data_IF_172136321590
#
_entry.id   IF_172136321590
#
_cell.length_a   1.000
_cell.length_b   1.000
_cell.length_c   1.000
_cell.angle_alpha   90.00
_cell.angle_beta   90.00
_cell.angle_gamma   90.00
#
_symmetry.space_group_name_H-M   'P 1'
#
loop_
_entity.id
_entity.type
_entity.pdbx_description
1 polymer ?
#
# COMPACT_ATOMS: atom_id res chain seq x y z
N UNK A 1 -5.48 80.95 -49.53
CA UNK A 1 -4.32 82.28 -50.54
C UNK A 1 -3.06 80.46 -50.66
N UNK A 2 -3.40 80.11 -52.01
CA UNK A 2 -2.43 79.12 -52.51
C UNK A 2 -2.34 77.67 -51.74
N UNK A 3 -2.20 76.73 -52.57
CA UNK A 3 -1.52 76.37 -53.74
C UNK A 3 -0.52 75.43 -53.75
N UNK A 4 -0.47 74.03 -54.24
CA UNK A 4 0.61 73.02 -54.43
C UNK A 4 1.26 71.69 -53.58
N UNK A 5 1.49 70.73 -53.86
CA UNK A 5 1.56 69.86 -55.05
C UNK A 5 2.71 69.63 -54.75
N UNK A 6 2.91 68.02 -54.44
CA UNK A 6 3.70 66.80 -55.12
C UNK A 6 4.83 66.46 -54.41
N UNK A 7 5.56 65.19 -54.27
CA UNK A 7 5.36 63.73 -54.62
C UNK A 7 6.73 63.10 -54.56
N UNK A 8 6.72 62.05 -54.60
CA UNK A 8 7.58 60.78 -54.13
C UNK A 8 9.18 61.27 -53.85
N UNK A 9 9.49 60.54 -52.93
CA UNK A 9 10.87 59.45 -53.55
C UNK A 9 10.78 58.60 -52.19
N UNK A 10 10.65 56.95 -52.14
CA UNK A 10 11.41 55.48 -51.35
C UNK A 10 12.60 55.67 -51.20
N UNK A 11 13.54 55.60 -50.17
CA UNK A 11 15.01 54.94 -50.11
C UNK A 11 14.65 53.70 -49.36
N UNK A 12 14.47 52.88 -49.79
CA UNK A 12 14.87 51.63 -48.63
C UNK A 12 16.89 51.59 -48.94
N UNK A 13 17.05 51.86 -47.54
CA UNK A 13 18.33 51.51 -47.08
C UNK A 13 18.34 49.90 -46.16
N UNK A 14 18.81 49.01 -46.96
CA UNK A 14 18.89 47.55 -46.33
C UNK A 14 20.34 48.01 -45.46
N UNK A 15 20.14 47.85 -44.14
CA UNK A 15 21.42 47.77 -43.52
C UNK A 15 21.30 46.26 -42.65
N UNK A 16 22.59 45.72 -43.43
CA UNK A 16 23.06 43.89 -43.68
C UNK A 16 23.63 43.84 -42.18
N UNK A 17 22.93 43.56 -40.93
CA UNK A 17 23.96 43.44 -40.11
C UNK A 17 23.89 41.77 -39.98
N UNK A 18 25.30 41.85 -40.08
CA UNK A 18 25.75 40.35 -39.80
C UNK A 18 25.65 40.15 -38.92
N UNK A 19 24.85 39.06 -38.20
CA UNK A 19 24.95 38.63 -36.94
C UNK A 19 26.28 37.44 -36.93
N UNK A 20 26.93 36.95 -36.27
CA UNK A 20 27.88 36.13 -36.12
C UNK A 20 26.76 34.73 -35.80
N UNK A 21 27.29 33.32 -35.77
CA UNK A 21 26.47 32.42 -36.08
C UNK A 21 26.58 32.13 -33.98
N UNK A 22 25.26 32.92 -33.62
CA UNK A 22 25.08 32.06 -32.03
C UNK A 22 24.94 30.61 -32.67
N UNK A 23 26.23 30.07 -31.93
CA UNK A 23 26.02 28.03 -31.38
C UNK A 23 24.96 27.96 -30.73
N UNK A 24 23.34 27.21 -31.43
CA UNK A 24 22.37 27.43 -30.76
C UNK A 24 23.13 26.52 -29.60
N UNK A 25 23.05 26.82 -28.08
CA UNK A 25 22.97 26.29 -26.94
C UNK A 25 21.61 25.81 -27.16
N UNK A 26 21.66 24.79 -27.60
CA UNK A 26 20.05 23.58 -27.36
C UNK A 26 19.42 24.00 -25.82
N UNK A 27 18.84 24.87 -26.08
CA UNK A 27 17.78 24.60 -24.61
C UNK A 27 16.99 23.15 -24.32
N UNK A 28 18.05 22.76 -23.81
CA UNK A 28 16.98 21.74 -23.11
C UNK A 28 15.71 22.00 -22.59
N UNK A 29 14.84 21.57 -23.51
CA UNK A 29 13.99 21.96 -22.96
C UNK A 29 13.55 20.82 -21.44
N UNK A 30 13.28 21.75 -20.54
CA UNK A 30 12.74 20.91 -19.17
C UNK A 30 11.75 19.36 -19.39
N UNK A 31 12.20 18.38 -18.90
CA UNK A 31 11.89 16.95 -19.22
C UNK A 31 10.52 17.07 -19.01
N UNK A 32 10.03 17.37 -20.24
CA UNK A 32 8.31 16.55 -20.41
C UNK A 32 8.24 15.50 -19.39
N UNK A 33 7.19 15.35 -18.65
CA UNK A 33 6.91 14.45 -17.70
C UNK A 33 5.90 13.34 -19.20
N UNK A 34 6.97 12.52 -19.38
CA UNK A 34 7.04 11.61 -20.48
C UNK A 34 8.25 10.90 -20.88
N UNK A 35 9.07 10.47 -19.87
CA UNK A 35 10.69 10.08 -19.95
C UNK A 35 10.34 8.91 -18.63
N UNK A 36 9.63 8.11 -18.19
CA UNK A 36 9.72 6.96 -17.97
C UNK A 36 8.60 5.97 -17.93
N UNK A 37 8.97 5.84 -19.61
CA UNK A 37 8.68 4.43 -20.24
C UNK A 37 9.26 3.08 -18.92
N UNK A 38 9.10 3.29 -17.98
CA UNK A 38 9.42 1.77 -17.69
C UNK A 38 8.04 1.16 -18.07
N UNK A 39 8.37 -0.70 -18.13
CA UNK A 39 7.17 -1.35 -18.57
C UNK A 39 6.59 -1.54 -17.38
N UNK A 40 5.12 -1.61 -17.64
CA UNK A 40 4.04 -1.59 -16.71
C UNK A 40 4.50 -3.05 -15.60
N UNK A 41 3.98 -2.98 -14.02
CA UNK A 41 4.62 -4.33 -13.62
C UNK A 41 3.39 -5.58 -13.97
N UNK A 42 3.65 -6.34 -13.82
CA UNK A 42 3.13 -7.60 -14.01
C UNK A 42 1.55 -7.47 -12.87
N UNK A 43 2.83 -7.07 -11.32
CA UNK A 43 1.70 -7.06 -10.20
C UNK A 43 1.60 -5.55 -9.56
N UNK A 44 0.55 -5.51 -9.32
CA UNK A 44 0.85 -4.23 -8.41
C UNK A 44 0.85 -4.69 -6.77
N UNK A 45 1.29 -4.89 -5.97
CA UNK A 45 1.37 -4.96 -4.30
C UNK A 45 0.51 -3.57 -3.90
N UNK A 46 -0.64 -3.92 -3.54
CA UNK A 46 -1.58 -2.74 -3.35
C UNK A 46 -1.74 -2.76 -1.65
N UNK A 47 -0.86 -1.65 -0.53
CA UNK A 47 -0.78 -2.07 0.85
C UNK A 47 -1.62 -1.19 1.66
N UNK A 48 -2.46 -1.53 2.21
CA UNK A 48 -3.05 -0.50 3.81
C UNK A 48 -2.86 -1.38 4.51
N UNK A 49 -1.41 0.33 5.41
CA UNK A 49 -1.09 0.43 6.65
C UNK A 49 -2.10 0.40 8.18
N UNK A 50 -1.96 -0.12 9.31
CA UNK A 50 -2.49 -0.09 10.35
C UNK A 50 -2.51 1.26 10.58
N UNK A 51 -3.07 2.00 12.00
CA UNK A 51 -2.96 3.12 12.62
C UNK A 51 -1.45 3.91 12.98
N UNK A 52 -0.68 2.64 12.84
CA UNK A 52 1.17 3.37 13.33
C UNK A 52 1.48 4.52 12.58
N UNK A 53 2.11 5.12 13.75
CA UNK A 53 2.37 6.35 13.93
C UNK A 53 3.89 6.21 12.77
N UNK A 54 3.98 6.91 11.96
CA UNK A 54 4.90 6.63 11.01
C UNK A 54 5.92 7.75 10.87
N UNK A 55 6.96 8.23 11.34
CA UNK A 55 7.90 9.07 11.56
C UNK A 55 8.05 10.13 9.90
N UNK A 56 8.09 9.54 8.84
CA UNK A 56 8.39 10.06 7.77
C UNK A 56 7.71 8.45 6.79
N UNK A 57 7.10 9.16 5.56
CA UNK A 57 6.95 8.07 4.27
C UNK A 57 8.05 8.35 3.01
N UNK A 58 9.28 7.66 3.21
CA UNK A 58 9.72 7.60 2.44
C UNK A 58 9.50 6.54 1.16
N UNK A 59 9.64 7.08 -0.20
CA UNK A 59 10.01 6.01 -1.09
C UNK A 59 10.80 4.83 -0.99
N UNK A 60 10.50 3.61 -1.09
CA UNK A 60 11.80 2.42 -1.46
C UNK A 60 12.04 1.86 -2.45
N UNK A 61 12.73 1.03 -2.42
CA UNK A 61 12.55 -0.35 -3.38
C UNK A 61 13.09 -1.53 -3.28
N UNK A 62 12.66 -2.35 -3.15
CA UNK A 62 12.92 -3.69 -2.59
C UNK A 62 13.52 -4.58 -3.30
N UNK A 63 12.87 -4.29 -5.18
CA UNK A 63 13.67 -5.11 -5.95
C UNK A 63 15.38 -4.58 -5.95
N UNK A 64 15.92 -5.65 -7.59
CA UNK A 64 17.46 -5.10 -7.78
C UNK A 64 16.96 -3.53 -8.64
N UNK A 65 18.47 -3.07 -9.52
CA UNK A 65 18.43 -2.32 -10.45
C UNK A 65 16.99 -1.46 -11.07
N UNK A 66 16.31 -2.81 -11.81
CA UNK A 66 15.28 -2.73 -12.34
C UNK A 66 13.90 -3.28 -11.49
N UNK A 67 13.73 -2.65 -10.31
CA UNK A 67 12.40 -2.67 -9.08
C UNK A 67 12.13 -1.37 -9.70
N UNK A 68 10.79 -1.61 -9.43
CA UNK A 68 9.78 -0.36 -9.23
C UNK A 68 9.93 0.92 -7.75
N UNK A 69 10.35 1.80 -7.82
CA UNK A 69 10.10 2.63 -6.52
C UNK A 69 8.32 2.72 -5.94
N UNK A 70 8.38 1.99 -4.82
CA UNK A 70 7.39 2.57 -3.78
C UNK A 70 6.91 3.95 -3.77
N UNK A 71 5.88 4.46 -3.05
CA UNK A 71 5.24 5.89 -2.96
C UNK A 71 5.96 6.13 -1.41
N UNK A 72 6.02 4.95 -0.47
CA UNK A 72 6.57 5.25 0.75
C UNK A 72 5.67 4.65 1.31
N UNK A 73 4.23 4.54 0.68
CA UNK A 73 3.03 4.56 2.37
C UNK A 73 2.22 3.53 2.51
N UNK A 74 3.31 2.22 2.20
CA UNK A 74 3.13 0.96 2.91
C UNK A 74 3.51 0.75 4.45
N UNK A 75 4.23 1.55 5.21
CA UNK A 75 4.61 1.25 6.64
C UNK A 75 5.92 0.75 6.71
N UNK A 76 6.89 1.31 7.80
CA UNK A 76 7.90 0.66 8.21
C UNK A 76 8.07 -0.49 8.33
N UNK A 77 6.93 -1.50 8.53
CA UNK A 77 6.53 -2.52 9.18
C UNK A 77 6.18 -3.70 7.77
N UNK A 78 5.80 -3.29 7.30
CA UNK A 78 5.31 -3.82 5.87
C UNK A 78 6.45 -3.52 4.96
N UNK A 79 7.46 -2.57 5.02
CA UNK A 79 8.52 -2.71 4.08
C UNK A 79 9.70 -3.55 5.14
N UNK A 80 9.80 -3.91 6.04
CA UNK A 80 10.37 -4.78 7.00
C UNK A 80 10.21 -6.54 6.58
N UNK A 81 8.97 -6.51 5.96
CA UNK A 81 8.70 -8.11 5.45
C UNK A 81 8.97 -8.20 4.08
N UNK A 82 8.78 -6.96 3.35
CA UNK A 82 8.64 -7.21 2.01
C UNK A 82 10.57 -7.39 1.63
N UNK A 83 11.29 -6.89 2.37
CA UNK A 83 12.68 -7.25 2.22
C UNK A 83 12.73 -8.72 2.66
N UNK A 84 12.36 -9.37 3.68
CA UNK A 84 12.21 -10.88 4.06
C UNK A 84 11.84 -11.83 3.13
N UNK A 85 10.83 -10.96 2.31
CA UNK A 85 10.20 -11.56 1.12
C UNK A 85 11.29 -12.17 -0.27
N UNK A 86 11.68 -10.28 -0.21
CA UNK A 86 12.84 -10.49 -1.69
C UNK A 86 14.07 -11.49 -1.22
N UNK A 87 14.49 -11.24 0.20
CA UNK A 87 15.64 -11.94 0.58
C UNK A 87 15.50 -13.62 0.66
N UNK A 88 13.76 -14.42 0.89
CA UNK A 88 14.00 -15.25 1.00
C UNK A 88 13.51 -15.98 -0.54
N UNK A 89 13.31 -15.51 -1.58
CA UNK A 89 12.90 -15.74 -2.56
C UNK A 89 14.16 -16.03 -3.30
N UNK A 90 14.80 -14.74 -3.06
CA UNK A 90 16.43 -15.11 -4.19
C UNK A 90 17.58 -16.43 -3.03
N UNK A 91 17.05 -16.79 -1.76
CA UNK A 91 17.38 -17.56 -1.67
C UNK A 91 16.98 -19.09 -2.17
N UNK A 92 15.48 -19.11 -2.40
CA UNK A 92 14.83 -20.22 -2.97
C UNK A 92 15.17 -20.29 -4.35
N UNK A 93 15.09 -18.82 -5.09
CA UNK A 93 15.25 -18.88 -6.56
C UNK A 93 16.20 -18.72 -7.09
N UNK A 94 17.44 -19.45 -6.72
CA UNK A 94 18.82 -19.30 -7.85
C UNK A 94 19.15 -17.47 -7.57
N UNK A 95 18.79 -16.94 -6.76
CA UNK A 95 19.79 -15.40 -6.91
C UNK A 95 18.45 -14.31 -7.57
N UNK A 96 17.15 -14.77 -7.74
CA UNK A 96 16.15 -14.42 -8.43
C UNK A 96 15.77 -13.52 -8.06
N UNK A 97 15.47 -12.21 -8.54
CA UNK A 97 14.74 -11.00 -7.34
C UNK A 97 12.66 -11.20 -8.17
N UNK A 98 11.88 -10.91 -6.73
CA UNK A 98 10.77 -11.25 -6.82
C UNK A 98 10.37 -10.09 -7.21
N UNK A 99 10.81 -8.86 -6.41
CA UNK A 99 10.15 -7.53 -6.32
C UNK A 99 10.62 -6.53 -7.59
N UNK A 100 11.54 -6.96 -8.64
CA UNK A 100 12.15 -6.46 -9.66
C UNK A 100 10.34 -5.65 -10.60
N UNK A 101 9.73 -6.73 -11.30
CA UNK A 101 8.26 -7.31 -11.67
C UNK A 101 7.40 -6.49 -10.93
N UNK A 102 7.13 -6.39 -9.55
CA UNK A 102 5.96 -5.70 -8.52
C UNK A 102 5.94 -4.32 -8.15
N UNK A 103 5.40 -4.06 -8.58
CA UNK A 103 5.34 -2.08 -8.01
C UNK A 103 4.46 -2.31 -6.21
N UNK A 104 5.20 -1.79 -5.57
CA UNK A 104 4.53 -2.03 -4.24
C UNK A 104 3.76 -0.03 -4.25
N UNK A 105 2.61 -0.53 -3.94
CA UNK A 105 1.91 0.94 -3.30
C UNK A 105 0.71 1.14 -2.81
N UNK A 106 1.59 1.51 -1.27
CA UNK A 106 0.82 1.96 -0.42
C UNK A 106 -0.26 2.79 -0.69
N UNK A 107 -1.57 2.33 -0.26
CA UNK A 107 -2.83 3.33 -0.39
C UNK A 107 -2.90 4.78 0.53
N UNK A 108 -2.66 6.04 -0.62
CA UNK A 108 -2.45 6.84 -0.46
C UNK A 108 -3.43 7.63 1.01
N UNK A 109 -3.12 9.14 1.53
CA UNK A 109 -3.58 9.15 3.06
C UNK A 109 -4.83 9.98 2.18
N UNK A 110 -4.96 10.73 1.21
CA UNK A 110 -6.37 11.09 0.58
C UNK A 110 -6.96 10.20 0.05
N UNK A 111 -6.94 8.95 0.20
CA UNK A 111 -8.18 7.70 0.24
C UNK A 111 -8.34 7.02 1.11
N UNK A 112 -6.98 6.87 1.90
CA UNK A 112 -6.74 5.80 3.61
C UNK A 112 -5.91 6.84 4.47
N UNK A 113 -6.43 7.66 5.17
CA UNK A 113 -5.85 7.94 5.95
C UNK A 113 -4.85 7.52 7.17
N UNK A 114 -5.81 6.34 7.29
CA UNK A 114 -4.99 4.89 8.12
C UNK A 114 -4.91 4.87 9.76
N UNK A 115 -5.58 6.55 10.29
CA UNK A 115 -5.69 6.99 11.51
C UNK A 115 -7.30 6.53 12.63
N UNK A 116 -7.45 6.51 13.36
CA UNK A 116 -8.06 6.61 14.39
C UNK A 116 -7.94 7.52 15.07
N UNK A 117 -8.54 8.68 15.20
CA UNK A 117 -8.11 9.21 16.20
C UNK A 117 -8.85 9.54 17.73
N UNK A 118 -7.85 9.05 18.62
CA UNK A 118 -8.02 8.72 19.90
C UNK A 118 -7.58 10.19 20.79
N UNK A 119 -8.45 10.20 21.62
CA UNK A 119 -8.23 11.10 22.63
C UNK A 119 -7.05 11.06 23.31
N UNK A 120 -6.58 12.06 23.57
CA UNK A 120 -5.26 12.90 23.91
C UNK A 120 -4.53 11.61 24.83
N UNK A 121 -5.29 11.39 25.54
CA UNK A 121 -4.38 10.11 26.21
C UNK A 121 -4.22 8.68 25.62
N UNK A 122 -4.19 8.62 24.35
CA UNK A 122 -3.84 7.67 23.65
C UNK A 122 -3.48 7.79 22.94
N UNK A 123 -2.34 9.00 22.33
CA UNK A 123 -1.99 9.80 21.19
C UNK A 123 -0.61 8.93 20.81
N UNK A 124 -0.33 8.23 21.89
CA UNK A 124 0.65 7.03 21.79
C UNK A 124 0.27 5.68 21.49
N UNK A 125 -0.95 5.29 21.47
CA UNK A 125 -1.32 4.12 21.22
C UNK A 125 -1.89 3.44 19.61
N UNK A 126 -0.99 1.92 19.79
CA UNK A 126 -1.46 1.17 18.78
C UNK A 126 -3.37 0.85 18.97
N UNK A 127 -3.89 0.75 17.83
CA UNK A 127 -5.27 0.02 18.29
C UNK A 127 -5.50 -1.17 18.97
N UNK A 128 -4.10 -1.45 19.63
CA UNK A 128 -4.36 -2.95 20.60
C UNK A 128 -4.33 -2.35 22.45
N UNK A 129 -3.86 -0.96 22.61
CA UNK A 129 -3.80 -0.34 23.83
C UNK A 129 -5.49 -0.14 24.06
N UNK A 130 -6.63 0.46 23.01
CA UNK A 130 -7.57 0.53 22.87
C UNK A 130 -8.65 -0.37 23.46
N UNK A 131 -8.03 -1.82 22.83
CA UNK A 131 -8.58 -3.16 23.08
C UNK A 131 -8.39 -3.67 24.38
N UNK A 132 -7.29 -3.37 25.21
CA UNK A 132 -6.78 -4.41 26.44
C UNK A 132 -7.04 -3.49 27.68
N UNK A 133 -7.72 -1.99 27.33
CA UNK A 133 -9.41 -1.04 27.82
C UNK A 133 -10.42 -1.83 28.32
N UNK A 134 -10.43 -3.29 28.41
CA UNK A 134 -11.52 -3.77 28.89
C UNK A 134 -13.19 -3.49 28.71
N UNK A 135 -13.41 -3.86 27.80
CA UNK A 135 -14.76 -3.99 27.42
C UNK A 135 -15.69 -2.90 26.94
N UNK A 136 -14.92 -1.87 26.71
CA UNK A 136 -15.62 -0.67 25.65
C UNK A 136 -14.79 -0.57 24.49
N UNK A 137 -15.66 -0.65 23.59
CA UNK A 137 -15.16 -0.03 22.29
C UNK A 137 -15.78 1.43 22.28
N UNK A 138 -14.61 2.09 23.33
CA UNK A 138 -14.74 3.78 23.03
C UNK A 138 -15.25 4.06 21.90
N UNK A 139 -15.95 5.36 22.16
CA UNK A 139 -16.96 5.72 20.79
C UNK A 139 -15.54 5.98 19.88
N UNK A 140 -14.53 6.69 20.20
CA UNK A 140 -13.58 6.58 19.31
C UNK A 140 -13.15 5.62 18.36
N UNK A 141 -12.73 4.37 18.54
CA UNK A 141 -12.39 2.97 18.29
C UNK A 141 -14.21 3.13 17.05
N UNK A 142 -14.51 2.96 17.83
CA UNK A 142 -16.34 2.35 16.97
C UNK A 142 -16.16 3.29 15.63
N UNK A 143 -16.02 5.07 16.38
CA UNK A 143 -15.65 5.58 15.22
C UNK A 143 -14.80 5.53 14.25
N UNK A 144 -13.67 5.74 14.41
CA UNK A 144 -12.12 4.69 13.67
C UNK A 144 -12.75 3.94 12.94
N UNK A 145 -13.38 2.35 13.46
CA UNK A 145 -13.39 1.14 12.73
C UNK A 145 -14.46 2.10 11.44
N UNK A 146 -15.96 2.74 12.07
CA UNK A 146 -16.52 3.06 11.45
C UNK A 146 -15.59 3.92 9.69
N UNK A 147 -15.25 5.03 10.27
CA UNK A 147 -14.61 5.95 9.33
C UNK A 147 -13.26 5.08 8.04
N UNK A 148 -13.29 3.86 8.52
CA UNK A 148 -12.32 3.11 8.17
C UNK A 148 -12.99 2.30 7.06
N UNK A 149 -14.11 1.36 7.57
CA UNK A 149 -15.03 0.85 6.76
C UNK A 149 -15.65 1.76 5.43
N UNK A 150 -15.77 3.10 6.02
CA UNK A 150 -16.52 3.73 4.97
C UNK A 150 -15.59 4.07 3.99
N UNK A 151 -14.27 4.60 4.14
CA UNK A 151 -13.34 5.07 3.11
C UNK A 151 -12.99 3.73 3.04
N UNK A 152 -13.22 2.51 3.54
CA UNK A 152 -12.63 1.30 2.98
C UNK A 152 -13.77 1.15 1.58
N UNK A 153 -15.10 1.30 1.61
CA UNK A 153 -15.72 1.22 0.22
C UNK A 153 -15.45 1.90 -0.78
N UNK A 154 -14.62 2.97 -0.75
CA UNK A 154 -14.58 3.58 -1.95
C UNK A 154 -12.86 4.21 -2.20
N UNK A 155 -12.15 4.56 -1.18
CA UNK A 155 -10.93 5.00 -1.25
C UNK A 155 -9.52 4.13 -2.18
N UNK A 156 -9.30 2.35 -1.58
CA UNK A 156 -8.69 1.86 -2.21
C UNK A 156 -9.06 1.80 -3.70
N UNK A 157 -10.48 2.11 -4.17
CA UNK A 157 -10.99 1.80 -5.41
C UNK A 157 -10.55 3.36 -6.52
N UNK A 158 -10.91 4.21 -5.81
CA UNK A 158 -10.15 5.22 -5.81
C UNK A 158 -9.15 5.51 -6.17
N UNK A 159 -7.86 4.96 -5.29
CA UNK A 159 -6.53 4.98 -5.63
C UNK A 159 -5.55 4.19 -6.48
N UNK A 160 -6.82 2.66 -6.50
CA UNK A 160 -6.59 1.96 -8.05
C UNK A 160 -6.55 2.75 -9.22
N UNK A 161 -7.80 3.60 -9.36
CA UNK A 161 -7.88 3.68 -10.16
C UNK A 161 -7.40 5.21 -10.79
N UNK A 162 -7.19 5.65 -9.57
CA UNK A 162 -5.79 6.97 -10.11
C UNK A 162 -4.47 6.30 -10.30
N UNK A 163 -3.61 5.45 -10.14
CA UNK A 163 -2.58 4.35 -10.72
C UNK A 163 -2.98 4.18 -11.86
N UNK A 164 -4.18 3.18 -12.15
CA UNK A 164 -4.34 3.00 -13.56
C UNK A 164 -3.93 4.41 -14.67
N UNK A 165 -4.98 5.14 -14.35
CA UNK A 165 -5.04 6.20 -15.04
C UNK A 165 -3.88 7.29 -15.19
N UNK A 166 -3.14 7.62 -14.00
CA UNK A 166 -1.90 8.18 -14.12
C UNK A 166 -0.39 7.69 -14.59
N UNK A 167 -0.68 5.82 -14.31
CA UNK A 167 -0.09 5.09 -15.37
C UNK A 167 0.53 4.60 -16.71
N UNK A 168 -0.73 4.50 -17.01
CA UNK A 168 -2.01 4.15 -17.88
C UNK A 168 -1.52 2.29 -17.89
N UNK A 169 -1.25 2.07 -17.12
CA UNK A 169 -1.03 0.35 -16.52
C UNK A 169 -2.25 0.14 -15.78
N UNK A 170 -2.24 -1.63 -16.73
CA UNK A 170 -3.54 -2.11 -15.90
C UNK A 170 -3.43 -3.67 -15.12
N UNK A 171 -2.58 -3.36 -14.07
CA UNK A 171 -1.29 -4.98 -13.87
C UNK A 171 -2.71 -5.69 -13.25
N UNK A 172 -2.15 -7.22 -12.81
CA UNK A 172 -2.91 -7.53 -11.07
C UNK A 172 -2.05 -7.43 -10.01
N UNK A 173 -3.12 -7.47 -9.02
CA UNK A 173 -3.09 -6.81 -7.95
C UNK A 173 -3.40 -7.90 -6.93
N UNK A 174 -2.46 -7.49 -5.87
CA UNK A 174 -1.99 -8.42 -5.00
C UNK A 174 -2.28 -7.56 -3.44
N UNK A 175 -3.55 -7.82 -2.73
CA UNK A 175 -4.16 -7.06 -1.84
C UNK A 175 -2.62 -7.31 -0.21
N UNK A 176 -2.71 -6.43 0.31
CA UNK A 176 -2.09 -7.01 1.67
C UNK A 176 -2.53 -5.39 2.36
N UNK A 177 -3.08 -6.39 3.85
CA UNK A 177 -4.04 -5.21 4.80
C UNK A 177 -3.05 -5.71 5.95
N UNK A 178 -2.59 -4.78 6.93
CA UNK A 178 -2.46 -4.98 8.26
C UNK A 178 -3.19 -4.24 9.30
N UNK A 179 -3.95 -4.64 10.21
CA UNK A 179 -4.87 -4.12 11.10
C UNK A 179 -6.21 -3.62 10.64
N UNK A 180 -5.94 -1.97 10.58
CA UNK A 180 -7.20 -1.49 10.09
C UNK A 180 -7.22 -1.04 8.33
N UNK A 181 -6.36 -1.75 7.81
CA UNK A 181 -6.07 -1.87 6.57
C UNK A 181 -6.80 -3.25 6.01
N UNK A 182 -6.42 -3.99 6.72
CA UNK A 182 -7.24 -5.94 6.65
C UNK A 182 -8.54 -5.50 6.89
N UNK A 183 -9.08 -4.49 7.27
CA UNK A 183 -10.80 -3.98 7.28
C UNK A 183 -11.08 -3.39 5.97
N UNK A 184 -10.00 -2.63 5.35
CA UNK A 184 -10.02 -1.42 4.12
C UNK A 184 -10.28 -2.60 2.91
N UNK A 185 -9.33 -3.47 2.98
CA UNK A 185 -9.27 -4.47 1.55
C UNK A 185 -9.90 -5.52 1.09
N UNK A 186 -10.66 -6.36 1.80
CA UNK A 186 -10.97 -7.23 1.65
C UNK A 186 -12.62 -6.74 1.05
N UNK A 187 -13.01 -5.52 1.03
CA UNK A 187 -13.94 -5.12 0.20
C UNK A 187 -13.80 -4.72 -1.31
N UNK A 188 -12.51 -5.06 -1.83
CA UNK A 188 -12.42 -4.74 -3.16
C UNK A 188 -12.17 -5.66 -3.78
N UNK A 189 -11.95 -6.83 -3.34
CA UNK A 189 -11.47 -8.13 -3.90
C UNK A 189 -12.58 -8.69 -4.97
N UNK A 190 -14.39 -8.44 -4.42
CA UNK A 190 -15.13 -8.64 -5.63
C UNK A 190 -15.02 -8.21 -6.90
N UNK A 191 -14.45 -6.54 -6.74
CA UNK A 191 -14.61 -5.89 -7.73
C UNK A 191 -13.26 -5.91 -8.77
N UNK A 192 -11.86 -6.19 -7.71
CA UNK A 192 -11.08 -6.55 -8.80
C UNK A 192 -11.05 -8.02 -9.39
N UNK A 193 -11.75 -9.12 -8.67
CA UNK A 193 -12.08 -10.31 -9.58
C UNK A 193 -12.95 -10.47 -10.71
N UNK A 194 -14.03 -9.20 -10.45
CA UNK A 194 -14.95 -9.23 -11.81
C UNK A 194 -13.83 -9.04 -12.95
N UNK A 195 -12.72 -8.18 -12.80
CA UNK A 195 -11.92 -7.00 -13.95
C UNK A 195 -10.98 -8.14 -14.15
N UNK A 196 -10.19 -9.52 -13.71
CA UNK A 196 -9.95 -10.34 -13.45
C UNK A 196 -8.49 -9.78 -13.33
N UNK A 197 -8.15 -9.32 -12.09
CA UNK A 197 -7.17 -7.89 -11.89
C UNK A 197 -6.64 -8.44 -10.47
N UNK A 198 -7.38 -9.97 -9.80
CA UNK A 198 -6.74 -10.00 -8.31
C UNK A 198 -6.11 -11.44 -8.40
N UNK A 199 -5.00 -11.44 -7.99
CA UNK A 199 -4.08 -12.18 -7.79
C UNK A 199 -4.04 -12.64 -6.66
N UNK A 200 -4.40 -11.99 -5.69
CA UNK A 200 -4.19 -12.69 -3.77
C UNK A 200 -4.85 -11.68 -2.71
N UNK A 201 -4.40 -12.07 -1.61
CA UNK A 201 -5.50 -11.00 -0.44
C UNK A 201 -4.13 -11.75 0.37
N UNK A 202 -3.56 -10.37 1.44
CA UNK A 202 -3.18 -11.11 2.42
C UNK A 202 -3.63 -9.78 3.67
N UNK A 203 -4.06 -10.98 4.74
CA UNK A 203 -4.91 -9.80 5.86
C UNK A 203 -4.09 -9.73 7.02
N UNK A 204 -3.15 -8.80 7.82
CA UNK A 204 -2.62 -9.43 8.68
C UNK A 204 -3.20 -9.02 10.23
N UNK A 205 -3.70 -9.35 11.38
CA UNK A 205 -4.74 -8.53 12.44
C UNK A 205 -5.53 -8.69 11.99
N UNK A 206 -5.79 -9.29 11.89
CA UNK A 206 -7.29 -8.77 10.54
C UNK A 206 -8.84 -9.09 11.77
N UNK A 207 -9.24 -7.75 12.03
CA UNK A 207 -10.86 -8.07 12.67
C UNK A 207 -11.67 -8.84 12.48
N UNK A 208 -11.66 -9.35 10.87
CA UNK A 208 -12.69 -9.92 10.03
C UNK A 208 -11.97 -11.54 10.25
N UNK A 209 -10.95 -11.85 10.76
CA UNK A 209 -10.86 -13.16 10.87
C UNK A 209 -11.61 -14.31 11.18
N UNK A 210 -12.03 -15.36 10.17
CA UNK A 210 -12.93 -16.44 10.81
C UNK A 210 -12.03 -17.73 10.91
N UNK A 211 -12.49 -18.47 11.90
CA UNK A 211 -11.58 -19.70 12.47
C UNK A 211 -11.93 -21.10 11.53
N UNK A 212 -11.89 -20.35 10.05
CA UNK A 212 -12.99 -21.83 9.24
C UNK A 212 -12.29 -22.43 7.88
N UNK A 213 -10.83 -21.71 7.39
CA UNK A 213 -10.05 -22.42 6.48
C UNK A 213 -8.42 -22.90 6.73
N UNK A 214 -8.26 -22.93 5.05
CA UNK A 214 -6.64 -23.28 5.26
C UNK A 214 -6.00 -21.72 4.82
N UNK A 215 -6.65 -21.00 4.63
CA UNK A 215 -6.12 -19.43 4.53
C UNK A 215 -5.88 -18.82 5.59
N UNK A 216 -6.06 -19.63 6.56
CA UNK A 216 -5.11 -18.84 7.70
C UNK A 216 -3.83 -19.23 8.14
N UNK A 217 -2.69 -18.77 7.99
CA UNK A 217 -1.37 -18.94 8.93
C UNK A 217 -1.67 -18.58 10.45
N UNK A 218 -0.37 -19.17 11.12
CA UNK A 218 -0.43 -18.78 12.50
C UNK A 218 -1.14 -20.07 13.55
N UNK A 219 -1.95 -19.04 14.36
CA UNK A 219 -2.47 -19.50 16.05
C UNK A 219 -3.41 -20.62 15.73
N UNK A 220 -3.08 -22.40 15.67
CA UNK A 220 -4.36 -22.83 15.92
C UNK A 220 -5.37 -23.18 16.94
N UNK A 221 -6.22 -23.08 16.52
CA UNK A 221 -8.28 -23.08 17.35
C UNK A 221 -8.03 -22.02 17.99
N UNK A 222 -9.61 -21.28 18.02
CA UNK A 222 -10.39 -20.37 18.51
C UNK A 222 -9.28 -19.06 17.78
N UNK A 223 -10.08 -18.92 16.61
CA UNK A 223 -9.31 -17.64 15.95
C UNK A 223 -10.84 -16.71 15.29
N UNK A 224 -11.54 -16.32 16.25
CA UNK A 224 -12.67 -15.43 15.30
C UNK A 224 -12.79 -14.06 16.28
N UNK A 225 -11.92 -13.37 14.81
CA UNK A 225 -11.93 -11.78 15.35
C UNK A 225 -13.40 -11.43 15.63
N UNK A 226 -13.40 -10.28 16.50
CA UNK A 226 -14.39 -9.27 16.90
C UNK A 226 -15.28 -9.05 15.73
N UNK A 227 -15.30 -8.61 14.31
CA UNK A 227 -15.92 -8.44 13.42
C UNK A 227 -15.85 -9.48 12.60
N UNK A 228 -15.77 -10.46 12.72
CA UNK A 228 -15.38 -11.99 11.71
C UNK A 228 -16.93 -11.85 11.04
N UNK A 229 -18.21 -11.45 10.93
CA UNK A 229 -19.26 -11.38 10.78
C UNK A 229 -19.64 -10.72 9.48
N UNK A 230 -18.37 -9.67 9.54
CA UNK A 230 -18.45 -8.76 8.50
C UNK A 230 -17.45 -8.96 7.67
N UNK A 231 -16.85 -9.73 7.65
CA UNK A 231 -15.71 -10.26 6.72
C UNK A 231 -16.89 -10.70 5.34
N UNK A 232 -16.14 -9.70 4.33
CA UNK A 232 -16.59 -10.69 3.07
C UNK A 232 -15.93 -12.05 2.13
N UNK A 233 -16.79 -12.52 1.29
CA UNK A 233 -16.72 -13.65 0.95
C UNK A 233 -15.17 -13.18 0.01
N UNK A 234 -14.63 -14.31 -0.26
CA UNK A 234 -12.96 -14.62 -0.67
C UNK A 234 -13.52 -14.53 -2.10
N UNK A 235 -12.52 -13.73 -2.97
CA UNK A 235 -13.02 -14.19 -4.56
C UNK A 235 -11.68 -14.88 -5.01
N UNK A 236 -10.85 -14.79 -4.13
CA UNK A 236 -9.81 -15.81 -4.57
C UNK A 236 -9.68 -16.79 -3.75
N UNK A 237 -8.65 -18.50 -4.67
CA UNK A 237 -8.31 -18.90 -3.66
C UNK A 237 -6.81 -18.49 -2.80
N UNK A 238 -6.48 -17.73 -3.70
CA UNK A 238 -5.25 -17.02 -2.93
C UNK A 238 -5.40 -15.77 -1.99
N UNK A 239 -6.04 -16.63 -0.85
CA UNK A 239 -6.29 -15.83 0.25
C UNK A 239 -5.67 -16.09 1.51
N UNK A 240 -5.07 -15.53 2.48
CA UNK A 240 -4.40 -15.43 3.44
C UNK A 240 -4.45 -15.06 4.76
N UNK A 241 -4.87 -15.24 6.00
CA UNK A 241 -5.30 -14.47 7.35
C UNK A 241 -4.10 -14.69 7.86
N UNK A 242 -3.22 -13.88 7.90
CA UNK A 242 -2.06 -14.22 9.41
C UNK A 242 -2.19 -13.74 10.57
N UNK A 243 -2.43 -14.32 11.90
CA UNK A 243 -2.44 -14.17 13.11
C UNK A 243 -1.61 -14.40 13.53
N UNK A 244 -0.74 -13.41 14.64
CA UNK A 244 0.06 -13.47 15.72
C UNK A 244 -0.96 -14.82 16.69
N UNK A 245 -0.10 -15.09 17.78
CA UNK A 245 -0.18 -16.05 18.60
C UNK A 245 -0.72 -14.77 19.58
N UNK A 246 -2.14 -14.83 20.47
CA UNK A 246 -2.39 -14.16 21.34
C UNK A 246 -2.83 -12.72 20.84
N UNK A 247 -2.56 -12.30 19.41
CA UNK A 247 -3.44 -11.15 18.78
C UNK A 247 -4.44 -10.74 19.30
N UNK A 248 -4.90 -9.85 20.20
CA UNK A 248 -6.48 -9.67 20.62
C UNK A 248 -7.42 -8.92 19.30
N UNK A 249 -6.74 -8.53 18.43
CA UNK A 249 -7.22 -8.06 17.76
C UNK A 249 -7.57 -9.23 16.33
N UNK A 250 -7.63 -10.24 16.01
CA UNK A 250 -7.50 -11.06 15.28
C UNK A 250 -8.19 -12.35 16.17
N UNK A 251 -7.72 -12.36 17.33
CA UNK A 251 -8.49 -13.14 18.63
C UNK A 251 -8.55 -12.39 19.53
N UNK A 252 -10.03 -12.50 20.43
CA UNK A 252 -10.22 -12.15 21.18
C UNK A 252 -10.81 -13.07 22.44
N UNK A 253 -9.61 -14.06 22.44
CA UNK A 253 -9.85 -14.80 23.36
C UNK A 253 -9.91 -13.94 24.81
N UNK A 254 -10.02 -14.81 26.30
CA UNK A 254 -9.41 -14.36 27.29
C UNK A 254 -8.02 -14.13 27.70
N UNK A 255 -7.07 -15.18 26.99
CA UNK A 255 -5.93 -15.01 27.29
C UNK A 255 -4.99 -14.11 26.23
N UNK A 256 -5.61 -14.06 25.25
CA UNK A 256 -5.20 -12.79 24.22
C UNK A 256 -5.69 -11.43 25.02
N UNK A 257 -6.58 -11.17 25.98
CA UNK A 257 -7.17 -9.88 26.51
C UNK A 257 -6.09 -9.70 27.59
N UNK A 258 -5.69 -11.16 28.53
CA UNK A 258 -4.89 -11.11 29.65
C UNK A 258 -3.34 -10.60 29.27
N UNK A 259 -2.97 -11.43 28.20
CA UNK A 259 -1.44 -10.81 27.25
C UNK A 259 -1.67 -9.14 27.25
N UNK A 260 -2.60 -8.48 26.44
CA UNK A 260 -2.55 -7.46 25.87
C UNK A 260 -2.70 -6.34 26.75
N UNK A 261 -3.31 -6.60 27.91
CA UNK A 261 -3.00 -6.12 29.32
C UNK A 261 -1.68 -6.45 30.06
N UNK A 262 -0.87 -6.89 29.88
CA UNK A 262 0.30 -7.11 30.92
C UNK A 262 1.80 -6.93 30.22
N UNK A 263 1.53 -6.91 28.15
CA UNK A 263 2.63 -5.85 27.56
C UNK A 263 2.74 -5.01 27.44
N UNK A 264 3.93 -4.20 27.85
CA UNK A 264 3.63 -2.71 26.95
C UNK A 264 3.66 -2.49 25.45
N UNK A 265 3.10 -1.62 24.87
CA UNK A 265 3.49 -1.48 23.44
C UNK A 265 2.66 -2.04 22.74
N UNK A 266 1.56 -2.16 23.23
CA UNK A 266 0.50 -3.04 21.89
C UNK A 266 -0.09 -4.52 21.75
N UNK A 267 1.53 -5.02 22.48
CA UNK A 267 1.35 -6.79 22.78
C UNK A 267 1.64 -7.70 21.24
N UNK A 268 1.18 -8.59 21.42
CA UNK A 268 1.49 -9.31 19.85
C UNK A 268 0.83 -8.48 18.58
N UNK A 269 0.17 -8.14 18.79
CA UNK A 269 -0.33 -7.11 17.68
C UNK A 269 0.27 -6.09 16.88
N UNK A 270 1.51 -5.46 18.17
CA UNK A 270 2.36 -4.59 17.41
C UNK A 270 3.58 -5.49 16.97
N UNK A 271 4.09 -6.74 16.94
CA UNK A 271 5.07 -7.10 16.43
C UNK A 271 4.92 -8.16 15.45
N UNK A 272 4.18 -8.19 14.55
CA UNK A 272 4.42 -8.68 13.17
C UNK A 272 5.56 -8.30 12.91
N UNK A 273 6.35 -9.24 11.73
CA UNK A 273 7.49 -8.69 11.20
C UNK A 273 8.69 -7.90 12.45
N UNK A 274 8.42 -8.07 13.62
CA UNK A 274 9.79 -7.28 14.49
C UNK A 274 10.88 -8.34 14.73
N UNK A 275 10.15 -9.49 14.85
CA UNK A 275 11.13 -10.51 14.94
C UNK A 275 11.18 -11.15 13.30
N UNK A 276 11.72 -11.38 12.56
CA UNK A 276 12.21 -11.73 11.56
C UNK A 276 12.36 -13.60 11.31
N UNK A 277 11.50 -14.15 10.51
CA UNK A 277 12.11 -15.68 10.30
C UNK A 277 11.48 -16.34 11.27
N UNK A 278 10.09 -16.40 11.82
CA UNK A 278 9.19 -17.56 12.24
C UNK A 278 8.26 -17.91 11.45
N UNK A 279 8.48 -19.75 11.00
CA UNK A 279 7.73 -20.24 10.43
C UNK A 279 6.63 -19.31 9.69
N UNK A 280 5.88 -19.18 10.35
CA UNK A 280 4.38 -18.36 9.36
C UNK A 280 4.85 -17.25 8.85
N UNK A 281 6.02 -16.19 8.97
CA UNK A 281 5.95 -15.33 8.31
C UNK A 281 6.59 -15.92 7.10
N UNK A 282 8.05 -16.79 7.26
CA UNK A 282 8.30 -17.52 5.63
C UNK A 282 7.59 -18.35 4.86
N UNK A 283 6.37 -18.73 5.71
CA UNK A 283 5.39 -19.35 5.00
C UNK A 283 4.32 -18.66 4.18
N UNK A 284 4.19 -17.03 4.88
CA UNK A 284 3.45 -15.95 4.14
C UNK A 284 4.32 -15.45 3.04
N UNK A 285 5.82 -15.35 2.83
CA UNK A 285 6.42 -14.89 2.39
C UNK A 285 6.62 -16.02 1.15
N UNK A 286 6.42 -17.27 0.77
CA UNK A 286 6.83 -18.49 0.03
C UNK A 286 5.63 -18.59 -0.62
N UNK A 287 4.02 -18.12 -0.10
CA UNK A 287 2.95 -17.65 -0.43
C UNK A 287 2.45 -16.47 -1.68
N UNK A 288 3.26 -15.56 -1.02
CA UNK A 288 3.67 -14.69 -2.04
C UNK A 288 4.34 -14.75 -3.12
N UNK A 289 5.70 -15.05 -2.90
CA UNK A 289 6.13 -15.52 -4.35
C UNK A 289 5.62 -16.63 -4.97
N UNK A 290 5.08 -17.69 -4.59
CA UNK A 290 4.32 -18.06 -5.89
C UNK A 290 2.71 -17.61 -6.62
N UNK A 291 2.17 -16.74 -5.64
CA UNK A 291 1.09 -16.18 -6.53
C UNK A 291 1.52 -15.11 -7.20
N UNK A 292 2.67 -14.42 -7.23
CA UNK A 292 3.31 -13.21 -8.29
C UNK A 292 3.82 -14.21 -9.16
N UNK A 293 4.57 -15.42 -9.02
CA UNK A 293 4.85 -16.13 -10.14
C UNK A 293 3.78 -17.21 -11.21
N UNK A 294 2.68 -17.01 -10.55
CA UNK A 294 1.40 -17.62 -11.19
C UNK A 294 0.57 -16.39 -12.13
N UNK A 295 0.96 -14.77 -11.67
CA UNK A 295 1.03 -13.97 -12.93
C UNK A 295 1.95 -13.79 -13.75
N UNK A 296 3.09 -13.88 -14.07
CA UNK A 296 4.36 -13.48 -14.32
C UNK A 296 4.39 -14.39 -15.49
#
# INVERSE_FOLDING_TARGET
MRKLGAVLVAVLTTWCLTTPPVTGASISAAGSAGELMGSCPAVVLLVARGNDAEASFEPRRYGGAAGFWSNGRESTRIGDYLELVEQRYRQTHGGASLLDDVQVHGVPEQYYPADIPLPEEGKDGELSDLFSSAGKLVPAVAAGVRRAMTAGAQGPRQAITAYETDTGCTPKYLLFGYSLGALVLPQQEQWLAERDQLAGAVYLGSPFLRDTGAEVIGVPGYTTGALHWFEPAAHTPNRIHYCLPDDLVCDPSPQAVSRSLQEDGGGPHANYFRQLGDSGQLALADALGEWVDQVR
#
